data_IF_165335004009
#
_entry.id   IF_165335004009
#
_cell.length_a   1.000
_cell.length_b   1.000
_cell.length_c   1.000
_cell.angle_alpha   90.00
_cell.angle_beta   90.00
_cell.angle_gamma   90.00
#
_symmetry.space_group_name_H-M   'P 1'
#
loop_
_entity.id
_entity.type
_entity.pdbx_description
1 polymer ?
#
# COMPACT_ATOMS: atom_id res chain seq x y z
N UNK A 1 -3.56 6.59 -22.16
CA UNK A 1 -2.18 5.46 -22.44
C UNK A 1 -1.10 5.36 -21.90
N UNK A 2 -0.71 4.14 -21.27
CA UNK A 2 0.18 4.69 -20.09
C UNK A 2 1.72 3.05 -21.14
N UNK A 3 2.51 3.40 -20.85
CA UNK A 3 3.20 2.83 -21.41
C UNK A 3 4.64 2.48 -20.36
N UNK A 4 5.03 1.45 -20.30
CA UNK A 4 5.63 0.82 -19.16
C UNK A 4 7.74 0.81 -19.79
N UNK A 5 7.99 1.12 -18.95
CA UNK A 5 10.04 1.35 -19.82
C UNK A 5 10.99 1.33 -18.71
N UNK A 6 12.10 0.75 -18.62
CA UNK A 6 13.02 0.70 -17.75
C UNK A 6 14.50 1.81 -18.19
N UNK A 7 15.08 2.17 -17.50
CA UNK A 7 16.20 3.21 -17.41
C UNK A 7 16.98 1.83 -17.83
N UNK A 8 18.10 2.21 -18.95
CA UNK A 8 19.43 1.42 -19.52
C UNK A 8 20.11 2.45 -20.22
N UNK A 9 21.66 2.44 -19.10
CA UNK A 9 22.18 4.04 -19.53
C UNK A 9 21.94 4.78 -19.24
N UNK A 10 20.86 5.10 -18.94
CA UNK A 10 20.52 6.81 -18.63
C UNK A 10 19.75 7.56 -20.03
N UNK A 11 19.12 5.91 -21.00
CA UNK A 11 17.82 6.47 -21.49
C UNK A 11 16.33 5.48 -21.48
N UNK A 12 15.69 5.63 -21.35
CA UNK A 12 14.08 5.21 -21.01
C UNK A 12 14.07 4.52 -22.32
N UNK A 13 14.01 2.91 -22.00
CA UNK A 13 13.53 1.80 -22.86
C UNK A 13 12.10 1.65 -22.80
N UNK A 14 11.39 1.42 -23.36
CA UNK A 14 9.61 1.23 -23.56
C UNK A 14 9.88 -0.24 -22.95
N UNK A 15 9.09 -1.52 -22.30
CA UNK A 15 9.07 -2.81 -22.14
C UNK A 15 8.85 -3.51 -23.58
N UNK A 16 7.56 -2.82 -24.08
CA UNK A 16 6.83 -2.80 -25.37
C UNK A 16 7.26 -2.49 -26.23
N UNK A 17 7.56 -3.01 -27.24
CA UNK A 17 7.47 -2.39 -28.76
C UNK A 17 7.15 -1.71 -28.82
N UNK A 18 6.56 -0.56 -29.53
CA UNK A 18 5.88 0.58 -30.16
C UNK A 18 6.31 1.77 -30.95
N UNK A 19 5.52 2.05 -31.96
CA UNK A 19 6.04 3.13 -33.05
C UNK A 19 5.26 4.09 -32.47
N UNK A 20 5.92 5.41 -31.63
CA UNK A 20 5.39 6.53 -31.69
C UNK A 20 5.95 7.60 -32.84
N UNK A 21 4.95 8.58 -32.69
CA UNK A 21 4.99 9.56 -33.86
C UNK A 21 6.23 11.03 -33.09
N UNK A 22 7.10 11.23 -34.15
CA UNK A 22 8.35 12.18 -33.93
C UNK A 22 7.29 13.30 -33.37
N UNK A 23 8.22 13.68 -32.26
CA UNK A 23 7.48 15.22 -31.58
C UNK A 23 6.37 14.64 -30.28
N UNK A 24 6.19 13.51 -30.38
CA UNK A 24 5.25 13.72 -29.32
C UNK A 24 5.16 13.68 -28.04
N UNK A 25 4.70 14.51 -27.28
CA UNK A 25 5.00 15.39 -26.04
C UNK A 25 4.86 14.06 -24.85
N UNK A 26 5.55 13.23 -23.99
CA UNK A 26 5.49 12.52 -23.24
C UNK A 26 5.70 13.35 -21.30
N UNK A 27 5.18 12.56 -20.89
CA UNK A 27 5.42 12.69 -19.35
C UNK A 27 5.68 11.38 -18.67
N UNK A 28 6.85 11.70 -17.73
CA UNK A 28 8.06 10.31 -17.17
C UNK A 28 6.79 10.72 -15.93
N UNK A 29 6.68 9.05 -14.84
CA UNK A 29 6.53 9.25 -13.80
C UNK A 29 7.61 7.80 -13.32
N UNK A 30 7.92 7.94 -12.35
CA UNK A 30 8.70 6.99 -11.77
C UNK A 30 8.12 6.11 -11.42
N UNK A 31 7.93 4.93 -11.36
CA UNK A 31 7.16 3.92 -10.89
C UNK A 31 8.12 3.38 -9.24
N UNK A 32 7.80 3.57 -8.46
CA UNK A 32 8.88 3.41 -7.47
C UNK A 32 8.17 1.46 -6.83
N UNK A 33 9.08 0.59 -7.21
CA UNK A 33 8.93 -0.79 -6.83
C UNK A 33 8.66 -0.33 -5.13
N UNK A 34 9.12 0.23 -4.71
CA UNK A 34 9.09 0.29 -3.56
C UNK A 34 7.32 0.25 -2.51
N UNK A 35 7.23 -1.50 -2.17
CA UNK A 35 6.23 -1.60 -2.01
C UNK A 35 5.79 -1.31 -0.94
N UNK A 36 4.55 -0.98 -0.70
CA UNK A 36 3.91 -0.29 0.46
C UNK A 36 3.54 -1.32 1.37
N UNK A 37 4.06 -0.80 2.42
CA UNK A 37 4.47 -1.38 3.52
C UNK A 37 3.28 -2.23 3.86
N UNK A 38 2.88 -3.70 4.12
CA UNK A 38 1.70 -4.29 4.38
C UNK A 38 0.88 -3.81 5.63
N UNK A 39 -0.04 -4.16 5.23
CA UNK A 39 -1.00 -4.04 6.61
C UNK A 39 -0.24 -4.44 8.20
N UNK A 40 0.04 -5.54 7.92
CA UNK A 40 1.39 -6.30 9.18
C UNK A 40 2.12 -5.50 9.40
N UNK A 41 3.27 -5.09 8.58
CA UNK A 41 4.25 -4.21 8.71
C UNK A 41 4.04 -2.60 9.18
N UNK A 42 2.80 -2.19 9.18
CA UNK A 42 2.36 -0.63 9.45
C UNK A 42 1.88 -0.93 10.87
N UNK A 43 1.53 -2.52 11.18
CA UNK A 43 0.96 -1.98 12.69
C UNK A 43 1.69 -3.13 13.65
N UNK A 44 2.82 -3.43 12.69
CA UNK A 44 4.01 -4.37 14.07
C UNK A 44 4.01 -3.63 15.22
N UNK A 45 4.42 -2.51 15.91
CA UNK A 45 3.83 -1.63 16.80
C UNK A 45 2.76 -2.12 17.72
N UNK A 46 1.57 -2.39 17.34
CA UNK A 46 0.48 -2.82 17.82
C UNK A 46 0.18 -4.69 18.24
N UNK A 47 0.75 -4.81 17.07
CA UNK A 47 0.27 -6.19 16.91
C UNK A 47 0.75 -6.69 18.21
N UNK A 48 -0.59 -7.95 18.92
CA UNK A 48 -0.09 -8.59 20.15
C UNK A 48 0.20 -8.16 21.39
N UNK A 49 0.09 -6.49 21.41
CA UNK A 49 0.43 -6.31 22.62
C UNK A 49 -1.05 -6.18 24.09
N UNK A 50 -2.00 -6.73 23.37
CA UNK A 50 -3.23 -7.03 24.28
C UNK A 50 -2.59 -8.11 24.99
N UNK A 51 -3.13 -8.05 26.45
CA UNK A 51 -2.01 -9.22 27.47
C UNK A 51 -3.53 -9.54 28.52
N UNK A 52 -4.08 -10.60 28.43
CA UNK A 52 -5.34 -10.46 29.65
C UNK A 52 -6.42 -10.46 28.97
N UNK A 53 -6.54 -9.73 27.99
CA UNK A 53 -7.91 -9.25 27.45
C UNK A 53 -9.17 -10.29 27.54
N UNK A 54 -10.22 -9.84 27.74
CA UNK A 54 -11.57 -10.78 27.70
C UNK A 54 -11.54 -11.61 25.77
N UNK A 55 -11.97 -12.96 25.80
CA UNK A 55 -11.84 -13.19 24.36
C UNK A 55 -13.16 -12.65 23.23
N UNK A 56 -14.34 -12.37 23.91
CA UNK A 56 -15.25 -11.60 23.42
C UNK A 56 -14.89 -10.06 22.97
N UNK A 57 -13.74 -9.18 23.68
CA UNK A 57 -13.25 -7.74 23.50
C UNK A 57 -13.39 -7.06 22.22
N UNK A 58 -12.95 -8.02 20.94
CA UNK A 58 -13.06 -7.65 19.79
C UNK A 58 -14.98 -6.84 19.57
N UNK A 59 -15.57 -8.09 19.55
CA UNK A 59 -17.09 -7.94 19.43
C UNK A 59 -17.78 -6.90 20.16
N UNK A 60 -17.37 -6.61 21.91
CA UNK A 60 -17.93 -6.05 22.24
C UNK A 60 -16.84 -4.66 23.25
N UNK A 61 -16.09 -4.46 22.03
CA UNK A 61 -14.83 -3.40 21.91
C UNK A 61 -15.37 -1.76 23.06
N UNK A 62 -16.54 -1.47 22.89
CA UNK A 62 -17.41 -0.87 23.18
C UNK A 62 -17.72 -0.75 24.95
N UNK A 63 -18.53 -1.77 24.85
CA UNK A 63 -19.05 -2.48 26.37
C UNK A 63 -17.89 -2.32 27.52
N UNK A 64 -16.64 -2.55 27.17
CA UNK A 64 -15.67 -2.78 27.27
C UNK A 64 -14.62 -1.29 27.64
N UNK A 65 -14.72 -0.28 26.92
CA UNK A 65 -13.95 0.90 26.71
C UNK A 65 -14.94 1.72 27.21
N UNK A 66 -16.18 1.63 27.17
CA UNK A 66 -16.82 3.03 27.05
C UNK A 66 -17.98 2.84 28.05
N UNK A 67 -17.96 1.41 29.13
CA UNK A 67 -19.19 0.54 30.44
C UNK A 67 -20.41 1.13 29.61
N UNK A 68 -20.94 1.11 28.18
CA UNK A 68 -21.78 0.90 27.40
C UNK A 68 -22.52 -0.40 27.70
N UNK A 69 -24.03 -0.12 28.79
CA UNK A 69 -24.85 -1.50 28.42
C UNK A 69 -24.90 -2.09 27.42
N UNK A 70 -24.90 -3.79 28.08
CA UNK A 70 -25.24 -4.71 26.56
C UNK A 70 -26.64 -3.90 25.65
N UNK A 71 -27.60 -4.71 25.27
CA UNK A 71 -28.80 -4.30 24.76
C UNK A 71 -29.42 -5.18 25.18
#
# INVERSE_FOLDING_TARGET
MTLLGHIENGVIVLDEAMALPEGTKVRIEFLDESSLPTIAERLKNVIGQGKGLPADLAENHDHYIHGAPLP
#
